data_IF_258711992955
#
_entry.id   IF_258711992955
#
_cell.length_a   1.000
_cell.length_b   1.000
_cell.length_c   1.000
_cell.angle_alpha   90.00
_cell.angle_beta   90.00
_cell.angle_gamma   90.00
#
_symmetry.space_group_name_H-M   'P 1'
#
loop_
_entity.id
_entity.type
_entity.pdbx_description
1 polymer ?
#
# COMPACT_ATOMS: atom_id res chain seq x y z
N UNK A 1 -12.39 -3.66 -45.11
CA UNK A 1 -13.39 -4.17 -44.21
C UNK A 1 -13.00 -3.74 -42.85
N UNK A 2 -13.56 -2.49 -42.44
CA UNK A 2 -13.29 -1.85 -41.07
C UNK A 2 -14.10 -2.20 -40.09
N UNK A 3 -14.10 -2.86 -39.21
CA UNK A 3 -14.83 -3.77 -37.66
C UNK A 3 -14.28 -2.42 -37.01
N UNK A 4 -16.01 -2.04 -36.96
CA UNK A 4 -15.93 -0.88 -35.60
C UNK A 4 -16.07 -1.28 -34.37
N UNK A 5 -15.43 -0.77 -33.43
CA UNK A 5 -15.49 -1.38 -32.06
C UNK A 5 -16.69 -1.04 -31.09
N UNK A 6 -16.43 -1.91 -30.14
CA UNK A 6 -17.27 -1.53 -29.50
C UNK A 6 -18.14 -0.49 -29.05
N UNK A 7 -19.06 -0.18 -29.38
CA UNK A 7 -19.60 1.34 -29.52
C UNK A 7 -20.92 1.08 -28.20
N UNK A 8 -20.03 1.59 -27.35
CA UNK A 8 -20.33 1.74 -25.85
C UNK A 8 -19.76 3.16 -25.37
N UNK A 9 -20.52 4.31 -26.00
CA UNK A 9 -19.96 5.70 -25.29
C UNK A 9 -20.68 5.61 -23.95
N UNK A 10 -19.64 5.71 -23.20
CA UNK A 10 -19.71 6.39 -21.46
C UNK A 10 -20.07 7.86 -21.73
N UNK A 11 -21.82 8.09 -21.30
CA UNK A 11 -21.52 9.97 -21.37
C UNK A 11 -20.70 10.70 -20.53
N UNK A 12 -20.18 11.76 -21.31
CA UNK A 12 -19.45 12.46 -20.60
C UNK A 12 -20.13 13.33 -19.54
N UNK A 13 -20.64 12.61 -18.32
CA UNK A 13 -20.57 13.44 -17.51
C UNK A 13 -20.23 13.39 -17.06
N UNK A 14 -19.39 14.89 -16.45
CA UNK A 14 -18.43 15.19 -15.44
C UNK A 14 -18.91 14.75 -13.87
N UNK A 15 -19.01 13.69 -13.57
CA UNK A 15 -19.18 12.96 -12.79
C UNK A 15 -18.35 13.30 -11.75
N UNK A 16 -18.86 13.67 -10.49
CA UNK A 16 -18.14 14.40 -9.35
C UNK A 16 -16.92 13.63 -9.19
N UNK A 17 -16.07 13.82 -9.65
CA UNK A 17 -14.29 13.49 -9.03
C UNK A 17 -13.73 14.08 -8.19
N UNK A 18 -14.46 14.04 -7.03
CA UNK A 18 -14.02 14.41 -5.65
C UNK A 18 -12.61 13.82 -5.64
N UNK A 19 -11.53 14.66 -6.16
CA UNK A 19 -9.91 13.98 -5.79
C UNK A 19 -10.75 14.86 -4.43
N UNK A 20 -11.41 14.15 -3.34
CA UNK A 20 -11.03 14.23 -2.34
C UNK A 20 -9.24 14.03 -1.85
N UNK A 21 -8.14 15.27 -1.46
CA UNK A 21 -7.38 14.91 -1.27
C UNK A 21 -7.58 13.87 0.36
N UNK A 22 -6.41 13.16 0.48
CA UNK A 22 -6.50 12.33 1.72
C UNK A 22 -6.72 13.62 2.63
N UNK A 23 -7.79 13.23 3.72
CA UNK A 23 -7.94 14.06 5.12
C UNK A 23 -6.88 14.77 5.47
N UNK A 24 -6.14 15.51 5.80
CA UNK A 24 -5.18 15.71 6.30
C UNK A 24 -5.20 15.84 7.80
N UNK A 25 -5.02 15.02 8.60
CA UNK A 25 -5.30 14.67 9.77
C UNK A 25 -4.18 16.08 10.43
N UNK A 26 -5.16 16.50 11.17
CA UNK A 26 -5.02 17.65 12.26
C UNK A 26 -4.06 17.84 12.83
N UNK A 27 -2.95 18.49 12.61
CA UNK A 27 -2.38 18.83 13.35
C UNK A 27 -2.54 18.87 15.15
N UNK A 28 -2.43 17.80 15.78
CA UNK A 28 -2.42 17.66 17.27
C UNK A 28 -1.17 17.34 18.01
N UNK A 29 -0.79 18.84 18.07
CA UNK A 29 0.18 19.14 19.56
C UNK A 29 0.99 18.16 20.00
N UNK A 30 2.27 18.32 20.02
CA UNK A 30 3.53 17.68 20.92
C UNK A 30 2.88 17.51 22.25
N UNK A 31 2.92 17.06 22.96
CA UNK A 31 2.42 16.10 24.32
C UNK A 31 2.53 14.57 24.62
N UNK A 32 3.75 14.39 25.18
CA UNK A 32 4.27 13.03 25.64
C UNK A 32 3.27 11.90 25.32
N UNK A 33 4.55 10.82 25.00
CA UNK A 33 4.39 9.54 24.46
C UNK A 33 5.62 9.34 25.14
N UNK A 34 6.42 8.85 26.21
CA UNK A 34 7.36 7.93 26.37
C UNK A 34 7.19 6.94 26.49
N UNK A 35 7.18 6.13 25.65
CA UNK A 35 7.54 4.38 25.62
C UNK A 35 6.11 3.33 25.48
N UNK A 36 5.89 3.70 24.42
CA UNK A 36 5.22 2.30 23.56
C UNK A 36 6.21 1.94 21.76
N UNK A 37 7.17 2.52 21.72
CA UNK A 37 7.67 1.97 20.64
C UNK A 37 7.85 0.72 20.56
N UNK A 38 7.95 -0.18 19.56
CA UNK A 38 7.64 -1.46 19.21
C UNK A 38 8.77 -1.43 18.70
N UNK A 39 9.62 -2.68 18.57
CA UNK A 39 10.91 -2.95 17.28
C UNK A 39 10.12 -4.02 16.78
N UNK A 40 10.82 -3.40 15.50
CA UNK A 40 10.31 -4.20 14.13
C UNK A 40 11.55 -4.52 13.56
N UNK A 41 10.82 -5.48 12.80
CA UNK A 41 12.51 -6.04 11.90
C UNK A 41 12.20 -6.09 10.03
N UNK A 42 12.81 -6.35 9.43
CA UNK A 42 12.57 -6.45 8.03
C UNK A 42 11.84 -7.85 8.19
N UNK A 43 11.06 -7.35 6.64
CA UNK A 43 10.08 -9.22 5.80
C UNK A 43 10.75 -10.63 6.25
N UNK A 44 10.63 -11.16 6.74
CA UNK A 44 11.23 -12.58 6.58
C UNK A 44 11.33 -13.29 5.44
N UNK A 45 11.56 -14.68 5.41
CA UNK A 45 12.06 -15.59 4.02
C UNK A 45 10.61 -16.52 3.62
N UNK A 46 10.14 -16.16 5.15
CA UNK A 46 9.01 -17.40 5.24
C UNK A 46 7.32 -16.28 4.93
N UNK A 47 6.40 -17.03 4.65
CA UNK A 47 5.68 -16.48 4.78
C UNK A 47 4.54 -16.18 5.87
N UNK A 48 3.91 -14.83 6.26
CA UNK A 48 3.41 -15.07 7.29
C UNK A 48 2.11 -14.71 7.26
N UNK A 49 1.27 -15.33 8.29
CA UNK A 49 -0.07 -15.23 8.43
C UNK A 49 -0.91 -14.05 8.96
N UNK A 50 -1.80 -13.25 8.68
CA UNK A 50 -1.62 -11.87 9.35
C UNK A 50 -2.70 -12.20 10.47
N UNK A 51 -2.81 -11.47 11.57
CA UNK A 51 -3.33 -11.39 12.58
C UNK A 51 -4.74 -10.07 13.16
N UNK A 52 -6.24 -10.30 12.92
CA UNK A 52 -6.62 -9.11 13.39
C UNK A 52 -6.58 -8.78 15.09
N UNK A 53 -5.74 -9.42 15.33
CA UNK A 53 -5.36 -9.28 17.19
C UNK A 53 -3.64 -8.00 17.23
N UNK A 54 -2.99 -8.36 15.96
CA UNK A 54 -1.81 -8.57 16.05
C UNK A 54 -1.44 -8.09 14.74
N UNK A 55 -1.00 -6.72 14.41
CA UNK A 55 -1.07 -6.07 13.22
C UNK A 55 0.21 -6.62 12.92
N UNK A 56 1.08 -6.84 11.41
CA UNK A 56 2.19 -6.85 11.26
C UNK A 56 2.73 -6.06 10.68
N UNK A 57 3.66 -5.42 11.48
CA UNK A 57 4.58 -4.21 11.38
C UNK A 57 5.97 -4.77 10.22
N UNK A 58 6.15 -4.04 9.46
CA UNK A 58 8.16 -4.52 8.71
C UNK A 58 8.61 -3.01 8.21
N UNK A 59 9.44 -3.15 8.25
CA UNK A 59 10.12 -1.84 8.20
C UNK A 59 11.38 -2.60 6.90
N UNK A 60 10.84 -1.87 5.93
CA UNK A 60 11.36 -1.79 4.41
C UNK A 60 12.12 -0.75 3.81
N UNK A 61 13.30 -1.11 3.37
CA UNK A 61 14.40 0.13 2.88
C UNK A 61 13.31 0.32 1.54
N UNK A 62 13.57 1.91 1.41
CA UNK A 62 13.52 2.40 0.35
C UNK A 62 14.55 2.12 -1.06
N UNK A 63 14.29 2.59 -2.30
CA UNK A 63 15.19 2.20 -3.22
C UNK A 63 16.16 3.34 -3.36
N UNK A 64 15.21 4.99 -3.41
CA UNK A 64 15.95 5.93 -3.56
C UNK A 64 15.12 6.82 -2.84
N UNK A 65 15.79 8.20 -2.33
CA UNK A 65 15.43 9.36 -1.37
C UNK A 65 15.62 10.42 -1.82
N UNK A 66 14.77 11.57 -1.40
CA UNK A 66 15.08 12.46 -2.42
C UNK A 66 15.06 12.91 -3.51
N UNK A 67 14.21 12.68 -4.53
CA UNK A 67 14.13 12.18 -5.96
C UNK A 67 13.93 13.36 -6.71
N UNK A 68 13.72 14.01 -7.32
CA UNK A 68 13.71 15.01 -8.24
C UNK A 68 12.02 15.39 -8.81
N UNK A 69 11.58 16.52 -8.64
CA UNK A 69 10.40 16.41 -9.20
C UNK A 69 10.33 14.86 -10.64
N UNK A 70 11.66 15.77 -11.60
CA UNK A 70 11.06 14.85 -12.72
C UNK A 70 11.71 13.27 -12.85
N UNK A 71 12.15 13.11 -11.69
CA UNK A 71 12.53 11.39 -11.66
C UNK A 71 11.06 10.99 -10.70
N UNK A 72 9.94 11.27 -10.11
CA UNK A 72 9.02 11.11 -9.90
C UNK A 72 7.73 11.27 -10.58
N UNK A 73 7.97 11.78 -11.66
CA UNK A 73 6.95 12.19 -12.64
C UNK A 73 7.27 10.68 -13.94
N UNK A 74 8.41 10.48 -13.75
CA UNK A 74 9.00 9.06 -14.97
C UNK A 74 8.95 7.82 -14.09
N UNK A 75 9.48 7.71 -12.78
CA UNK A 75 9.04 6.55 -11.98
C UNK A 75 8.10 6.55 -10.75
N UNK A 76 7.17 5.74 -10.48
CA UNK A 76 6.36 5.64 -9.24
C UNK A 76 7.04 5.21 -8.28
N UNK A 77 7.37 5.56 -7.28
CA UNK A 77 7.53 4.36 -5.89
C UNK A 77 5.93 3.66 -5.64
N UNK A 78 6.48 2.27 -5.81
CA UNK A 78 4.93 1.43 -5.25
C UNK A 78 5.18 -0.03 -4.46
N UNK A 79 4.72 0.38 -3.30
CA UNK A 79 4.59 -0.71 -2.42
C UNK A 79 4.06 -2.07 -2.75
N UNK A 80 4.65 -3.12 -2.92
CA UNK A 80 4.71 -4.47 -3.30
C UNK A 80 4.03 -5.43 -2.27
N UNK A 81 3.24 -6.03 -1.73
CA UNK A 81 2.46 -6.90 -1.20
C UNK A 81 2.48 -8.29 -2.59
N UNK A 82 3.32 -9.26 -2.18
CA UNK A 82 3.86 -9.93 -2.81
C UNK A 82 2.84 -11.65 -1.98
N UNK A 83 2.32 -12.45 -3.08
CA UNK A 83 2.49 -13.81 -2.49
C UNK A 83 0.79 -14.02 -1.87
N UNK A 84 -0.03 -12.92 -1.34
CA UNK A 84 -1.29 -13.35 -0.99
C UNK A 84 -1.92 -14.16 -0.89
N UNK A 85 -2.16 -14.88 -0.17
CA UNK A 85 -2.88 -16.69 -0.28
C UNK A 85 -4.74 -15.95 0.59
N UNK A 86 -5.78 -16.05 0.25
CA UNK A 86 -6.85 -16.00 0.44
C UNK A 86 -7.35 -17.42 0.73
N UNK A 87 -7.91 -17.94 2.32
CA UNK A 87 -8.95 -19.09 2.15
C UNK A 87 -9.95 -18.86 0.87
N UNK A 88 -10.02 -20.52 0.23
CA UNK A 88 -10.86 -20.23 -1.09
C UNK A 88 -12.48 -20.12 -0.78
N UNK A 89 -12.81 -19.39 -1.15
CA UNK A 89 -14.75 -18.73 -1.09
C UNK A 89 -14.56 -17.93 0.37
N UNK A 90 -13.81 -17.44 1.09
CA UNK A 90 -13.94 -16.33 1.82
C UNK A 90 -13.48 -14.99 1.75
N UNK A 91 -14.14 -13.80 1.66
CA UNK A 91 -14.17 -12.84 1.70
C UNK A 91 -12.94 -11.97 2.98
N UNK A 92 -11.94 -11.64 2.66
CA UNK A 92 -10.64 -11.24 3.07
C UNK A 92 -10.48 -9.52 2.87
N UNK A 93 -10.02 -9.20 3.70
CA UNK A 93 -9.94 -7.59 3.74
C UNK A 93 -8.65 -7.11 4.63
N UNK A 94 -7.61 -7.01 4.24
CA UNK A 94 -6.58 -6.13 4.85
C UNK A 94 -6.28 -5.06 4.22
N UNK A 95 -5.91 -3.58 5.46
CA UNK A 95 -5.66 -1.98 5.50
C UNK A 95 -4.32 -2.14 5.61
N UNK A 96 -3.67 -1.16 4.92
CA UNK A 96 -1.69 -1.17 4.40
C UNK A 96 -2.17 0.55 4.76
N UNK A 97 -0.75 0.36 5.70
CA UNK A 97 -0.64 1.94 6.31
C UNK A 97 0.89 2.23 6.18
N UNK A 98 1.31 3.20 6.50
CA UNK A 98 3.05 4.13 6.42
C UNK A 98 3.17 4.96 7.34
N UNK A 99 4.64 4.75 8.08
CA UNK A 99 4.14 5.40 8.59
C UNK A 99 6.78 5.40 8.98
N UNK A 100 7.01 6.99 8.88
CA UNK A 100 8.37 6.68 9.41
C UNK A 100 8.96 6.29 10.62
N UNK A 101 10.09 5.24 10.69
CA UNK A 101 10.11 4.57 11.71
C UNK A 101 11.35 5.44 12.72
N UNK A 102 11.53 5.53 13.85
CA UNK A 102 12.31 5.94 14.44
C UNK A 102 13.95 4.88 15.11
N UNK A 103 14.05 5.13 13.91
CA UNK A 103 14.95 3.70 13.66
C UNK A 103 14.94 2.56 13.02
N UNK A 104 15.13 1.50 13.96
CA UNK A 104 14.15 0.09 14.04
C UNK A 104 13.15 0.10 15.11
N UNK A 105 12.76 1.22 15.52
CA UNK A 105 11.00 1.26 16.05
C UNK A 105 10.10 1.87 15.20
N UNK A 106 8.93 1.35 15.50
CA UNK A 106 8.00 1.93 14.72
C UNK A 106 6.63 2.14 15.85
N UNK A 107 6.26 3.73 15.96
CA UNK A 107 5.43 4.05 16.67
C UNK A 107 4.29 3.61 17.08
N UNK A 108 3.40 4.34 18.22
CA UNK A 108 2.12 3.44 18.82
C UNK A 108 1.30 3.90 17.41
N UNK A 109 1.10 4.58 16.75
CA UNK A 109 -0.52 5.09 15.65
C UNK A 109 0.48 3.79 14.43
N UNK A 110 -0.27 3.48 13.16
CA UNK A 110 -0.06 2.80 12.56
C UNK A 110 0.87 3.62 11.19
N UNK A 111 0.20 5.04 11.23
CA UNK A 111 0.84 5.87 10.37
C UNK A 111 -0.40 6.29 9.57
N UNK A 112 -0.10 6.61 8.00
CA UNK A 112 -0.96 7.17 6.99
C UNK A 112 -1.97 5.86 6.03
N UNK A 113 -2.73 6.50 5.93
CA UNK A 113 -3.57 4.98 5.09
C UNK A 113 -3.44 5.00 3.65
N UNK A 114 -2.85 3.89 2.99
CA UNK A 114 -2.50 3.96 1.57
C UNK A 114 -3.14 3.48 1.00
N UNK A 115 -3.87 2.06 1.69
CA UNK A 115 -5.14 1.42 0.71
C UNK A 115 -5.60 0.43 1.06
N UNK A 116 -6.56 -0.47 1.16
CA UNK A 116 -6.72 -1.64 1.15
C UNK A 116 -6.69 -2.67 0.42
N UNK A 117 -6.85 -4.11 0.67
CA UNK A 117 -6.74 -5.35 -0.31
C UNK A 117 -7.91 -5.67 0.14
N UNK A 118 -8.53 -6.39 -1.23
CA UNK A 118 -10.14 -6.71 -0.88
C UNK A 118 -10.41 -7.83 -1.82
N UNK A 119 -10.47 -8.94 -1.58
CA UNK A 119 -10.53 -10.06 -1.62
C UNK A 119 -12.80 -10.56 -2.08
N UNK A 120 -13.23 -10.82 -2.42
CA UNK A 120 -14.92 -10.89 -2.25
C UNK A 120 -14.88 -12.82 -2.63
N UNK A 121 -15.59 -13.13 -1.90
CA UNK A 121 -16.03 -14.43 -2.07
C UNK A 121 -16.39 -14.60 -3.28
N UNK A 122 -16.01 -15.61 -3.79
CA UNK A 122 -16.97 -16.30 -5.82
C UNK A 122 -16.82 -17.44 -5.94
N UNK A 123 -18.11 -17.80 -5.54
CA UNK A 123 -18.61 -19.18 -5.53
C UNK A 123 -17.70 -20.37 -6.53
N UNK A 124 -16.66 -20.10 -7.14
CA UNK A 124 -16.27 -21.19 -8.43
C UNK A 124 -15.69 -22.49 -7.82
N UNK A 125 -16.12 -23.70 -8.33
CA UNK A 125 -15.74 -24.84 -8.02
C UNK A 125 -14.19 -24.67 -8.05
N UNK A 126 -13.74 -25.94 -7.00
CA UNK A 126 -12.04 -25.69 -6.87
C UNK A 126 -11.24 -25.41 -7.64
N UNK A 127 -10.96 -24.05 -8.16
CA UNK A 127 -10.03 -23.94 -9.06
C UNK A 127 -8.65 -23.91 -8.47
N UNK A 128 -7.21 -23.32 -8.73
CA UNK A 128 -6.13 -23.24 -8.30
C UNK A 128 -6.28 -21.92 -7.58
N UNK A 129 -5.90 -22.45 -6.11
CA UNK A 129 -5.30 -21.00 -5.22
C UNK A 129 -4.86 -20.01 -5.98
N UNK A 130 -5.42 -19.01 -6.45
CA UNK A 130 -4.30 -18.11 -7.04
C UNK A 130 -3.91 -17.34 -6.01
N UNK A 131 -2.43 -16.88 -6.15
CA UNK A 131 -1.86 -15.88 -4.90
C UNK A 131 -2.16 -14.65 -5.69
N UNK A 132 -2.46 -14.04 -4.91
CA UNK A 132 -2.45 -12.25 -5.48
C UNK A 132 -1.68 -11.39 -5.30
N UNK A 133 -1.55 -10.19 -6.19
CA UNK A 133 0.13 -9.08 -5.62
C UNK A 133 -1.18 -7.50 -5.33
N UNK A 134 -0.98 -7.19 -4.44
CA UNK A 134 -1.25 -5.81 -4.28
C UNK A 134 -0.08 -5.04 -4.33
N UNK A 135 -0.03 -3.48 -5.49
CA UNK A 135 0.87 -2.45 -5.71
C UNK A 135 0.13 -1.39 -5.25
N UNK A 136 0.48 -0.60 -4.71
CA UNK A 136 0.28 0.75 -4.11
C UNK A 136 1.16 1.67 -4.46
N UNK A 137 0.94 2.88 -5.08
CA UNK A 137 1.63 3.72 -5.78
C UNK A 137 1.55 4.55 -4.50
N UNK A 138 3.18 5.48 -3.87
CA UNK A 138 3.12 6.20 -2.87
C UNK A 138 4.00 7.56 -3.15
N UNK A 139 4.13 7.81 -3.68
CA UNK A 139 5.08 9.12 -3.97
C UNK A 139 4.46 10.41 -3.87
N UNK A 140 3.08 10.48 -3.93
CA UNK A 140 1.86 11.66 -3.77
C UNK A 140 2.05 11.61 -2.13
N UNK A 141 1.76 10.32 -1.09
CA UNK A 141 1.92 10.16 -0.34
C UNK A 141 3.12 10.36 0.80
N UNK A 142 4.52 10.14 -0.11
CA UNK A 142 5.82 10.28 0.98
C UNK A 142 5.83 11.91 0.82
N UNK A 143 5.25 13.00 0.45
CA UNK A 143 5.19 14.36 0.10
C UNK A 143 4.27 14.44 1.59
N UNK A 144 3.17 14.18 1.46
CA UNK A 144 1.88 14.31 1.93
C UNK A 144 2.80 14.30 3.85
N UNK A 145 3.53 13.15 4.02
CA UNK A 145 3.79 12.93 5.37
C UNK A 145 5.31 12.82 5.65
N UNK A 146 6.06 14.23 4.80
CA UNK A 146 7.30 14.44 4.67
C UNK A 146 8.22 13.34 5.22
N UNK A 147 8.24 12.31 4.28
CA UNK A 147 8.91 11.09 4.63
C UNK A 147 10.08 10.82 3.25
N UNK A 148 10.39 11.93 2.38
CA UNK A 148 10.94 11.80 1.35
C UNK A 148 12.44 11.92 1.48
N UNK A 149 12.83 12.16 2.74
CA UNK A 149 14.30 11.78 3.13
C UNK A 149 14.51 10.54 3.84
N UNK A 150 13.73 9.73 4.75
CA UNK A 150 13.30 8.62 5.04
C UNK A 150 14.04 7.68 4.48
N UNK A 151 15.09 6.86 4.96
CA UNK A 151 16.18 6.01 4.31
C UNK A 151 14.90 4.15 4.20
N UNK A 152 13.99 4.22 5.33
CA UNK A 152 13.43 3.36 5.47
C UNK A 152 11.91 3.47 5.81
N UNK A 153 10.97 3.12 5.57
CA UNK A 153 9.64 2.91 6.47
C UNK A 153 9.33 1.91 6.80
N UNK A 154 7.79 2.41 7.63
CA UNK A 154 7.33 1.12 8.54
C UNK A 154 5.69 0.88 7.93
N UNK A 155 6.20 -0.52 7.41
CA UNK A 155 4.38 -0.92 6.56
C UNK A 155 3.80 -1.81 7.54
N UNK A 156 2.85 -0.93 8.40
CA UNK A 156 1.79 -1.76 9.05
C UNK A 156 0.76 -2.60 8.24
N UNK A 157 0.44 -3.52 8.35
CA UNK A 157 -0.50 -4.08 7.62
C UNK A 157 -1.93 -4.89 8.67
N UNK A 158 -3.01 -4.18 8.75
CA UNK A 158 -3.77 -4.95 9.57
C UNK A 158 -5.15 -5.85 8.77
N UNK A 159 -5.19 -6.76 9.34
CA UNK A 159 -6.41 -7.42 9.21
C UNK A 159 -7.65 -7.40 9.66
N UNK A 160 -8.58 -7.02 8.90
CA UNK A 160 -9.73 -6.38 9.12
C UNK A 160 -10.74 -7.88 8.93
N UNK A 161 -11.07 -8.78 8.10
CA UNK A 161 -11.97 -9.81 7.71
C UNK A 161 -10.72 -11.19 7.15
N UNK A 162 -11.41 -11.67 7.18
CA UNK A 162 -10.91 -13.07 6.71
C UNK A 162 -9.56 -13.80 7.00
N UNK A 163 -9.15 -14.82 6.20
CA UNK A 163 -7.97 -15.43 6.79
C UNK A 163 -6.78 -15.40 5.37
N UNK A 164 -5.68 -14.37 5.85
CA UNK A 164 -4.82 -14.01 4.84
C UNK A 164 -3.44 -14.51 5.23
N UNK A 165 -2.42 -14.86 4.32
CA UNK A 165 -1.07 -14.94 4.13
C UNK A 165 -0.19 -13.95 3.41
N UNK A 166 0.15 -13.29 3.62
CA UNK A 166 1.70 -12.71 3.14
C UNK A 166 3.23 -13.22 2.48
N UNK A 167 3.76 -13.67 1.53
CA UNK A 167 4.89 -13.73 1.26
C UNK A 167 5.98 -12.87 1.27
N UNK A 168 5.55 -11.43 0.97
CA UNK A 168 6.67 -10.61 1.26
C UNK A 168 5.92 -9.10 0.76
N UNK A 169 6.73 -8.14 1.66
CA UNK A 169 6.77 -6.50 0.80
C UNK A 169 7.80 -6.01 0.71
N UNK A 170 7.55 -5.43 -0.22
CA UNK A 170 8.70 -4.50 -1.06
C UNK A 170 8.37 -3.35 -1.18
N UNK A 171 9.75 -2.25 -1.78
CA UNK A 171 9.26 -0.97 -1.98
C UNK A 171 10.25 -1.20 -3.81
N UNK A 172 9.34 -1.03 -4.51
CA UNK A 172 10.13 -0.99 -6.00
C UNK A 172 9.64 0.71 -7.07
N UNK A 173 10.77 0.78 -7.48
CA UNK A 173 10.50 2.13 -8.26
C UNK A 173 9.92 1.14 -10.03
N UNK A 174 8.42 1.77 -9.84
CA UNK A 174 8.18 1.31 -11.38
C UNK A 174 8.05 2.39 -12.50
N UNK A 175 8.45 2.34 -14.15
CA UNK A 175 8.12 3.36 -14.77
C UNK A 175 6.95 3.80 -15.20
N UNK A 176 6.53 4.79 -15.67
CA UNK A 176 5.21 5.54 -15.67
C UNK A 176 5.10 5.26 -17.50
N UNK A 177 4.12 5.07 -17.48
CA UNK A 177 3.48 4.51 -19.16
C UNK A 177 3.48 6.29 -19.60
N UNK A 178 2.89 7.28 -18.87
CA UNK A 178 3.28 8.84 -19.00
C UNK A 178 4.47 8.99 -20.31
N UNK A 179 4.50 8.93 -21.22
CA UNK A 179 5.82 9.78 -22.42
C UNK A 179 6.11 11.16 -21.10
N UNK A 180 7.27 11.07 -21.33
CA UNK A 180 7.59 12.66 -20.82
C UNK A 180 7.24 13.49 -22.05
N UNK A 181 6.44 14.60 -21.46
CA UNK A 181 6.36 15.81 -21.87
C UNK A 181 7.53 16.24 -22.70
N UNK A 182 8.18 16.35 -23.53
CA UNK A 182 8.98 16.83 -23.91
C UNK A 182 8.98 18.59 -24.39
#
# INVERSE_FOLDING_TARGET
>A
MLLGGLGGLYGVTAGPKVLAAPITAETKSKATTELSLTRVGEFGTTPQALDASNPLRVIVARPKKNRKKKEKQEKVEVIQIKDIKVTTNETARFDVYVAVPYGDLAGPDYGEFVGSFVRLAHGKKQGAKKKGKLKLGITALLEDIDAEDADKLVVTLVLRTGSVTVGGVSIKLLQTDTPAVI
#
